data_IF_234616940533
#
_entry.id   IF_234616940533
#
_cell.length_a   1.000
_cell.length_b   1.000
_cell.length_c   1.000
_cell.angle_alpha   90.00
_cell.angle_beta   90.00
_cell.angle_gamma   90.00
#
_symmetry.space_group_name_H-M   'P 1'
#
loop_
_entity.id
_entity.type
_entity.pdbx_description
1 polymer ?
#
# COMPACT_ATOMS: atom_id res chain seq x y z
N UNK A 1 2.20 -1.92 11.49
CA UNK A 1 2.46 -2.80 10.15
C UNK A 1 1.59 -3.11 9.75
N UNK A 2 1.14 -3.57 8.55
CA UNK A 2 -0.14 -4.30 7.67
C UNK A 2 -0.54 -5.28 8.06
N UNK A 3 -2.24 -5.55 8.27
CA UNK A 3 -2.38 -6.72 8.01
C UNK A 3 -2.58 -7.28 6.85
N UNK A 4 -1.08 -8.53 6.11
CA UNK A 4 -1.79 -9.27 5.15
C UNK A 4 -2.71 -10.16 5.09
N UNK A 5 -3.21 -10.99 4.21
CA UNK A 5 -3.84 -11.73 3.99
C UNK A 5 -3.37 -13.56 3.68
N UNK A 6 -1.94 -13.45 3.13
CA UNK A 6 -1.18 -14.21 3.43
C UNK A 6 0.06 -13.83 3.83
N UNK A 7 1.06 -14.92 3.77
CA UNK A 7 2.23 -14.96 4.46
C UNK A 7 3.07 -13.84 3.34
N UNK A 8 2.90 -14.31 2.00
CA UNK A 8 3.97 -13.57 0.99
C UNK A 8 2.51 -13.52 -0.06
N UNK A 9 3.34 -12.77 -1.13
CA UNK A 9 4.48 -11.33 -1.20
C UNK A 9 4.03 -10.09 -0.27
N UNK A 10 5.25 -10.16 0.86
CA UNK A 10 4.92 -8.92 1.69
C UNK A 10 6.39 -7.85 1.15
N UNK A 11 6.10 -6.67 1.07
CA UNK A 11 7.51 -5.67 0.86
C UNK A 11 8.42 -6.18 1.58
N UNK A 12 9.48 -7.06 0.68
CA UNK A 12 11.21 -7.17 1.64
C UNK A 12 11.76 -5.30 2.05
N UNK A 13 11.43 -4.40 1.14
CA UNK A 13 12.22 -3.49 1.39
C UNK A 13 11.34 -1.90 1.10
N UNK A 14 10.92 -0.79 1.76
CA UNK A 14 10.20 -0.06 1.78
C UNK A 14 11.35 1.32 1.20
N UNK A 15 11.01 1.86 0.19
CA UNK A 15 12.34 2.81 -0.55
C UNK A 15 12.00 4.23 0.41
N UNK A 16 13.11 4.36 0.69
CA UNK A 16 13.00 5.85 0.97
C UNK A 16 12.52 7.15 0.49
N UNK A 17 12.17 8.22 1.09
CA UNK A 17 11.29 9.22 0.04
C UNK A 17 12.46 9.86 -1.17
N UNK A 18 11.65 9.97 -1.78
CA UNK A 18 12.38 10.63 -3.06
C UNK A 18 13.27 11.70 -3.03
N UNK A 19 12.00 12.70 -1.92
CA UNK A 19 12.44 13.72 -1.78
C UNK A 19 13.17 14.58 -0.68
N UNK A 20 12.93 13.86 0.26
CA UNK A 20 13.74 13.92 1.43
C UNK A 20 14.78 12.99 1.66
N UNK A 21 14.84 12.20 0.86
CA UNK A 21 15.68 10.41 1.40
C UNK A 21 15.37 10.46 2.41
N UNK A 22 14.65 10.71 3.44
CA UNK A 22 13.79 10.21 4.77
C UNK A 22 13.24 8.73 4.56
N UNK A 23 12.83 8.36 5.36
CA UNK A 23 12.52 6.62 5.68
C UNK A 23 10.30 6.99 5.81
N UNK A 24 10.04 6.02 4.86
CA UNK A 24 8.80 6.27 4.16
C UNK A 24 8.26 4.69 5.79
N UNK A 25 7.35 4.95 5.96
CA UNK A 25 6.21 4.71 7.17
C UNK A 25 4.94 3.84 7.01
N UNK A 26 4.55 2.93 7.78
CA UNK A 26 3.01 2.42 6.47
C UNK A 26 2.07 3.26 7.82
N UNK A 27 0.72 3.66 7.01
CA UNK A 27 0.15 4.67 7.25
C UNK A 27 -1.16 4.39 7.15
N UNK A 28 -1.70 3.81 6.51
CA UNK A 28 -2.93 3.09 6.16
C UNK A 28 -3.06 2.06 5.15
N UNK A 29 -4.32 1.16 5.13
CA UNK A 29 -4.38 0.07 4.09
C UNK A 29 -5.81 -0.13 3.48
N UNK A 30 -6.18 -0.27 2.07
CA UNK A 30 -7.32 -0.88 1.81
C UNK A 30 -7.15 -2.09 1.49
N UNK A 31 -8.44 -2.52 2.39
CA UNK A 31 -8.88 -3.85 2.27
C UNK A 31 -9.74 -4.33 1.10
N UNK A 32 -9.72 -5.97 1.10
CA UNK A 32 -10.44 -6.47 -0.28
C UNK A 32 -11.97 -6.09 0.29
N UNK A 33 -12.50 -5.94 1.42
CA UNK A 33 -14.13 -5.73 1.61
C UNK A 33 -14.73 -4.64 1.09
N UNK A 34 -13.63 -3.38 1.15
CA UNK A 34 -13.98 -2.27 0.08
C UNK A 34 -14.83 -2.76 -1.04
N UNK A 35 -14.17 -2.91 -1.89
CA UNK A 35 -14.40 -3.84 -3.17
C UNK A 35 -16.65 -4.46 -2.93
N UNK A 36 -17.02 -5.06 -1.97
CA UNK A 36 -17.78 -5.82 -2.04
C UNK A 36 -18.65 -4.10 -1.55
N UNK A 37 -18.57 -3.28 -0.70
CA UNK A 37 -18.94 -2.26 -0.28
C UNK A 37 -19.46 -1.38 -1.35
N UNK A 38 -18.57 -1.03 -2.31
CA UNK A 38 -18.64 -0.67 -3.80
C UNK A 38 -19.71 -0.85 -4.82
N UNK A 39 -19.96 -2.48 -4.54
CA UNK A 39 -20.06 -3.35 -5.56
C UNK A 39 -19.56 -3.67 -6.88
N UNK A 40 -18.29 -3.30 -6.34
CA UNK A 40 -17.20 -3.58 -7.60
C UNK A 40 -16.48 -5.03 -7.86
N UNK A 41 -17.34 -5.36 -8.94
CA UNK A 41 -16.98 -6.95 -9.45
C UNK A 41 -15.67 -6.92 -10.95
N UNK A 42 -15.21 -6.03 -11.16
CA UNK A 42 -14.31 -6.12 -12.32
C UNK A 42 -12.48 -6.03 -11.73
N UNK A 43 -12.44 -5.57 -10.23
CA UNK A 43 -11.39 -5.06 -9.77
C UNK A 43 -11.02 -6.14 -8.80
N UNK A 44 -9.90 -6.20 -8.32
CA UNK A 44 -9.07 -7.36 -7.65
C UNK A 44 -8.11 -7.33 -6.95
N UNK A 45 -8.04 -7.71 -5.47
CA UNK A 45 -6.97 -6.84 -4.62
C UNK A 45 -7.00 -7.47 -3.33
N UNK A 46 -5.94 -7.93 -2.70
CA UNK A 46 -5.83 -8.56 -2.01
C UNK A 46 -5.83 -7.87 -0.25
N UNK A 47 -4.96 -6.80 -0.58
CA UNK A 47 -4.46 -5.66 0.60
C UNK A 47 -3.64 -4.44 -0.21
N UNK A 48 -3.87 -3.57 -0.22
CA UNK A 48 -3.02 -2.22 -0.86
C UNK A 48 -2.84 -1.92 0.92
N UNK A 49 -1.37 -1.91 0.56
CA UNK A 49 -0.39 -1.18 2.28
C UNK A 49 -0.25 -0.27 1.46
N UNK A 50 -0.21 1.53 2.31
CA UNK A 50 0.31 2.60 2.03
C UNK A 50 1.48 2.92 2.69
N UNK A 51 2.51 3.37 2.15
CA UNK A 51 3.89 4.20 2.88
C UNK A 51 3.97 5.71 2.59
N UNK A 52 4.27 6.12 3.71
CA UNK A 52 4.27 7.75 3.43
C UNK A 52 5.44 8.08 3.90
N UNK A 53 5.72 9.13 3.71
CA UNK A 53 6.90 9.96 4.58
C UNK A 53 6.72 10.37 5.50
N UNK A 54 7.70 10.06 6.60
CA UNK A 54 7.93 9.77 8.23
C UNK A 54 7.81 11.50 8.16
N UNK A 55 8.60 12.56 7.87
CA UNK A 55 9.04 13.66 7.76
C UNK A 55 7.59 14.55 7.15
N UNK A 56 6.75 14.00 6.46
CA UNK A 56 5.55 14.59 5.67
C UNK A 56 5.85 15.57 4.68
N UNK A 57 7.27 15.32 4.23
CA UNK A 57 7.76 16.80 3.17
C UNK A 57 6.61 17.51 2.25
N UNK A 58 6.56 18.91 2.83
CA UNK A 58 5.71 19.77 2.11
C UNK A 58 6.59 20.64 0.83
N UNK A 59 7.53 19.70 0.24
CA UNK A 59 8.03 20.32 -0.69
C UNK A 59 7.14 21.20 -1.54
N UNK A 60 6.91 22.35 -2.23
CA UNK A 60 6.31 23.24 -3.11
C UNK A 60 4.92 22.93 -3.32
N UNK A 61 4.14 22.72 -2.45
CA UNK A 61 2.44 22.40 -2.49
C UNK A 61 1.92 21.51 -3.21
N UNK A 62 3.02 20.90 -4.33
CA UNK A 62 2.67 19.37 -5.36
C UNK A 62 2.14 18.08 -4.59
N UNK A 63 1.48 17.35 -4.93
CA UNK A 63 1.56 16.00 -4.78
C UNK A 63 2.42 15.36 -4.88
N UNK A 64 3.17 14.07 -4.02
CA UNK A 64 4.39 13.73 -3.59
C UNK A 64 3.74 11.66 -4.05
N UNK A 65 4.56 11.68 -4.75
CA UNK A 65 4.74 10.04 -4.83
C UNK A 65 5.13 9.47 -3.31
N UNK A 66 4.40 8.41 -3.24
CA UNK A 66 4.40 7.64 -2.22
C UNK A 66 4.47 6.10 -2.30
N UNK A 67 4.71 5.37 -1.44
CA UNK A 67 4.96 3.60 -1.56
C UNK A 67 3.65 2.92 -1.70
N UNK A 68 3.56 2.27 -2.26
CA UNK A 68 2.13 1.30 -2.29
C UNK A 68 2.38 -0.07 -3.04
N UNK A 69 2.29 -1.08 -1.83
CA UNK A 69 2.61 -2.33 -2.08
C UNK A 69 0.69 -3.05 -1.93
N UNK A 70 0.72 -3.65 -3.09
CA UNK A 70 -0.31 -4.89 -3.32
C UNK A 70 0.01 -6.18 -3.13
N UNK A 71 -0.55 -6.81 -2.09
CA UNK A 71 -0.65 -7.99 -2.14
C UNK A 71 -1.84 -8.59 -3.00
N UNK A 72 -1.70 -9.63 -3.92
CA UNK A 72 -2.74 -9.97 -4.58
C UNK A 72 -2.93 -11.34 -4.24
N UNK A 73 -4.26 -11.68 -4.02
CA UNK A 73 -5.10 -13.04 -4.23
C UNK A 73 -4.72 -13.99 -5.39
N UNK A 74 -3.83 -14.68 -4.86
CA UNK A 74 -3.22 -15.68 -6.28
C UNK A 74 -4.79 -16.52 -5.69
N UNK A 75 -5.66 -16.94 -6.20
CA UNK A 75 -6.49 -18.28 -6.18
C UNK A 75 -5.89 -19.36 -6.82
N UNK A 76 -4.39 -19.22 -6.89
CA UNK A 76 -3.76 -20.79 -7.40
C UNK A 76 -3.79 -21.98 -6.47
N UNK A 77 -4.57 -22.18 -5.15
CA UNK A 77 -4.51 -23.22 -4.38
C UNK A 77 -6.04 -23.35 -3.73
N UNK A 78 -7.35 -23.46 -4.48
CA UNK A 78 -8.17 -24.11 -4.05
C UNK A 78 -8.28 -25.71 -4.52
#
# INVERSE_FOLDING_TARGET
MPLWIAREPVPDNIPNCDYCGGPRRFEFQIMPQLLSILKENDLDWGVIAVYTCLDSCVADNSYKEEFVFKQDVELKNI
#
